data_IF_993181493677
#
_entry.id   IF_993181493677
#
_cell.length_a   1.000
_cell.length_b   1.000
_cell.length_c   1.000
_cell.angle_alpha   90.00
_cell.angle_beta   90.00
_cell.angle_gamma   90.00
#
_symmetry.space_group_name_H-M   'P 1'
#
loop_
_entity.id
_entity.type
_entity.pdbx_description
1 polymer ?
#
# COMPACT_ATOMS: atom_id res chain seq x y z
N UNK A 1 -10.14 -29.14 -11.83
CA UNK A 1 -10.61 -27.60 -11.57
C UNK A 1 -9.82 -27.90 -9.67
N UNK A 2 -8.97 -26.79 -10.09
CA UNK A 2 -8.32 -26.80 -8.54
C UNK A 2 -9.28 -25.97 -7.67
N UNK A 3 -9.95 -26.17 -6.42
CA UNK A 3 -10.64 -25.73 -5.95
C UNK A 3 -9.87 -24.20 -5.43
N UNK A 4 -10.70 -23.14 -5.59
CA UNK A 4 -9.46 -21.87 -5.24
C UNK A 4 -8.93 -21.57 -3.56
N UNK A 5 -9.30 -22.73 -2.96
CA UNK A 5 -9.45 -22.90 -1.06
C UNK A 5 -8.85 -24.01 -1.10
N UNK A 6 -8.22 -24.88 -1.92
CA UNK A 6 -6.99 -25.91 -1.34
C UNK A 6 -5.94 -25.54 -1.31
N UNK A 7 -4.93 -25.50 -0.43
CA UNK A 7 -3.96 -25.74 -0.70
C UNK A 7 -3.00 -26.69 0.11
N UNK A 8 -2.41 -27.26 -1.04
CA UNK A 8 -1.34 -28.38 -0.57
C UNK A 8 -0.82 -28.22 0.26
N UNK A 9 -0.27 -29.10 1.56
CA UNK A 9 1.08 -29.18 2.52
C UNK A 9 2.63 -28.77 1.73
N UNK A 10 3.40 -28.07 1.99
CA UNK A 10 4.68 -27.82 1.59
C UNK A 10 5.94 -28.56 2.09
N UNK A 11 5.93 -30.01 1.71
CA UNK A 11 6.82 -30.96 2.59
C UNK A 11 6.22 -31.09 3.54
N UNK A 12 6.69 -30.94 5.26
CA UNK A 12 6.55 -31.12 6.28
C UNK A 12 5.82 -29.77 6.83
N UNK A 13 5.55 -28.67 6.08
CA UNK A 13 5.02 -27.92 6.33
C UNK A 13 5.56 -27.18 7.46
N UNK A 14 7.07 -27.22 7.79
CA UNK A 14 7.68 -26.36 9.03
C UNK A 14 9.38 -26.28 8.79
N UNK A 15 9.74 -26.93 7.83
CA UNK A 15 11.02 -26.82 7.41
C UNK A 15 11.08 -26.09 6.21
N UNK A 16 11.85 -25.09 5.43
CA UNK A 16 12.11 -24.50 4.18
C UNK A 16 13.27 -24.92 3.84
N UNK A 17 14.38 -25.73 2.93
CA UNK A 17 15.74 -25.09 2.22
C UNK A 17 16.05 -23.55 1.59
N UNK A 18 17.09 -23.14 1.89
CA UNK A 18 17.44 -22.34 1.77
C UNK A 18 17.47 -21.65 0.15
N UNK A 19 16.40 -21.48 -0.17
CA UNK A 19 16.26 -21.23 -1.86
C UNK A 19 14.79 -21.98 -2.41
N UNK A 20 14.20 -21.95 -1.47
CA UNK A 20 12.63 -23.02 -1.73
C UNK A 20 12.01 -22.47 -1.58
N UNK A 21 10.83 -22.09 -2.50
CA UNK A 21 10.07 -21.26 -2.83
C UNK A 21 8.60 -22.21 -2.39
N UNK A 22 7.15 -21.74 -1.55
CA UNK A 22 6.42 -22.14 -1.34
C UNK A 22 5.37 -21.74 -2.66
N UNK A 23 4.83 -22.84 -3.45
CA UNK A 23 3.82 -22.33 -4.18
C UNK A 23 2.64 -21.77 -4.09
N UNK A 24 1.88 -21.05 -4.88
CA UNK A 24 0.68 -20.40 -4.73
C UNK A 24 -0.19 -21.42 -4.49
N UNK A 25 -0.54 -21.86 -4.51
CA UNK A 25 -1.23 -23.69 -4.28
C UNK A 25 -0.77 -24.48 -3.25
N UNK A 26 0.05 -23.73 -2.91
CA UNK A 26 0.96 -24.55 -1.11
C UNK A 26 0.73 -23.43 -0.15
N UNK A 27 0.94 -24.39 0.96
CA UNK A 27 1.03 -23.68 2.24
C UNK A 27 1.93 -24.65 3.13
N UNK A 28 2.37 -23.86 4.16
CA UNK A 28 2.77 -24.12 5.63
C UNK A 28 1.70 -24.74 6.50
N UNK A 29 2.25 -25.44 7.55
CA UNK A 29 1.43 -25.72 8.65
C UNK A 29 0.60 -24.08 8.88
N UNK A 30 -0.68 -24.48 9.26
CA UNK A 30 -1.43 -23.05 9.57
C UNK A 30 -1.17 -22.22 10.11
N UNK A 31 -0.97 -22.25 11.29
CA UNK A 31 0.10 -21.79 12.53
C UNK A 31 1.16 -20.65 11.55
N UNK A 32 2.20 -21.37 10.90
CA UNK A 32 2.57 -20.48 10.10
C UNK A 32 2.32 -19.57 8.92
N UNK A 33 1.55 -20.39 8.38
CA UNK A 33 0.69 -19.67 7.15
C UNK A 33 0.28 -18.21 8.00
N UNK A 34 -0.58 -18.74 9.04
CA UNK A 34 -1.10 -17.02 9.72
C UNK A 34 -0.26 -16.63 10.16
N UNK A 35 0.78 -16.52 10.78
CA UNK A 35 1.90 -15.48 11.03
C UNK A 35 2.41 -14.76 10.03
N UNK A 36 2.39 -15.69 8.95
CA UNK A 36 3.32 -14.93 7.83
C UNK A 36 2.46 -14.28 6.71
N UNK A 37 0.90 -13.87 7.18
CA UNK A 37 0.04 -13.35 6.85
C UNK A 37 -0.25 -11.98 7.20
N UNK A 38 -0.20 -12.53 8.90
CA UNK A 38 -0.28 -11.44 10.00
C UNK A 38 0.84 -10.18 9.27
N UNK A 39 2.06 -11.27 9.50
CA UNK A 39 3.59 -10.31 8.89
C UNK A 39 3.11 -9.39 7.81
N UNK A 40 2.64 -9.52 6.32
CA UNK A 40 2.45 -9.18 5.82
C UNK A 40 1.32 -8.15 5.89
N UNK A 41 0.39 -8.09 6.40
CA UNK A 41 -1.03 -7.28 7.04
C UNK A 41 -0.06 -5.98 7.89
N UNK A 42 1.06 -6.45 8.86
CA UNK A 42 1.73 -5.50 9.33
C UNK A 42 2.35 -4.26 8.21
N UNK A 43 3.00 -5.30 7.57
CA UNK A 43 4.38 -4.79 6.52
C UNK A 43 3.86 -3.59 5.60
N UNK A 44 1.84 -3.87 5.27
CA UNK A 44 1.43 -2.85 4.46
C UNK A 44 0.91 -1.94 4.94
N UNK A 45 0.89 -2.32 6.81
CA UNK A 45 0.34 -0.95 7.45
C UNK A 45 0.47 0.74 7.28
N UNK A 46 2.17 1.27 6.65
CA UNK A 46 2.34 2.10 6.26
C UNK A 46 1.33 2.75 5.12
N UNK A 47 1.36 2.32 3.71
CA UNK A 47 1.08 2.48 2.79
C UNK A 47 -0.63 2.32 3.03
N UNK A 48 -1.45 1.19 3.91
CA UNK A 48 -2.63 1.73 3.96
C UNK A 48 -3.39 2.53 4.52
N UNK A 49 -2.53 2.97 5.71
CA UNK A 49 -2.91 4.43 6.58
C UNK A 49 -2.91 5.44 5.96
N UNK A 50 -1.14 5.63 5.57
CA UNK A 50 -0.48 6.86 5.32
C UNK A 50 -1.38 7.85 3.94
N UNK A 51 -1.54 7.07 3.50
CA UNK A 51 -1.80 7.59 2.01
C UNK A 51 -3.48 8.30 1.94
N UNK A 52 -4.26 7.56 2.87
CA UNK A 52 -5.59 8.27 2.87
C UNK A 52 -5.50 9.07 3.94
N UNK A 53 -4.75 9.42 4.81
CA UNK A 53 -4.36 10.33 5.72
C UNK A 53 -3.90 11.93 5.17
N UNK A 54 -3.24 11.35 4.04
CA UNK A 54 -2.25 12.79 3.41
C UNK A 54 -3.33 12.72 2.54
N UNK A 55 -3.79 12.53 2.08
CA UNK A 55 -4.98 13.10 0.95
C UNK A 55 -6.34 12.82 1.01
N UNK A 56 -6.68 12.99 2.37
CA UNK A 56 -7.93 13.36 2.72
C UNK A 56 -9.15 12.53 2.84
N UNK A 57 -8.65 11.49 2.08
CA UNK A 57 -9.98 10.53 2.37
C UNK A 57 -9.78 9.58 3.87
N UNK A 58 -11.05 8.92 3.74
CA UNK A 58 -11.64 7.80 4.95
C UNK A 58 -11.09 7.01 5.03
N UNK A 59 -9.88 7.18 5.99
CA UNK A 59 -9.19 5.33 6.29
C UNK A 59 -10.17 4.65 6.03
N UNK A 60 -11.50 3.96 6.41
CA UNK A 60 -12.16 2.94 6.73
C UNK A 60 -12.81 2.62 5.27
N UNK A 61 -13.02 4.18 4.66
CA UNK A 61 -13.35 3.78 3.02
C UNK A 61 -12.16 3.15 2.06
N UNK A 62 -11.12 3.61 2.43
CA UNK A 62 -9.87 3.45 1.68
C UNK A 62 -9.46 1.67 1.89
N UNK A 63 -9.50 1.15 3.48
CA UNK A 63 -9.57 -0.21 3.72
C UNK A 63 -10.89 -1.44 2.97
N UNK A 64 -11.93 -0.34 3.29
CA UNK A 64 -13.17 -1.31 2.62
C UNK A 64 -12.77 -1.71 1.35
N UNK A 65 -12.70 -0.66 0.58
CA UNK A 65 -12.11 -0.84 -1.09
C UNK A 65 -10.83 -1.68 -1.23
N UNK A 66 -9.68 -1.27 -0.35
CA UNK A 66 -8.74 -2.01 -0.44
C UNK A 66 -9.19 -4.22 -0.29
N UNK A 67 -9.68 -4.16 0.68
CA UNK A 67 -10.58 -5.37 1.17
C UNK A 67 -11.01 -6.13 -0.31
N UNK A 68 -12.07 -5.54 -0.65
CA UNK A 68 -12.81 -5.64 -1.34
C UNK A 68 -11.67 -6.17 -2.95
N UNK A 69 -11.15 -5.15 -3.16
CA UNK A 69 -10.35 -5.13 -4.16
C UNK A 69 -9.36 -6.90 -4.25
N UNK A 70 -8.98 -6.30 -3.19
CA UNK A 70 -8.08 -8.22 -3.34
C UNK A 70 -8.93 -9.38 -2.92
N UNK A 71 -10.55 -9.25 -2.41
CA UNK A 71 -10.78 -10.37 -2.28
C UNK A 71 -10.70 -10.55 -3.78
N UNK A 72 -11.80 -10.07 -4.85
CA UNK A 72 -12.18 -9.88 -6.07
C UNK A 72 -10.79 -10.11 -6.74
N UNK A 73 -9.57 -9.68 -6.78
CA UNK A 73 -8.67 -9.85 -7.36
C UNK A 73 -8.06 -11.45 -7.16
N UNK A 74 -7.85 -12.14 -5.75
CA UNK A 74 -8.02 -13.19 -5.78
C UNK A 74 -9.03 -14.69 -6.03
N UNK A 75 -10.44 -13.99 -6.34
CA UNK A 75 -11.16 -14.45 -7.28
C UNK A 75 -10.91 -15.08 -8.57
N UNK A 76 -10.75 -13.89 -8.88
CA UNK A 76 -10.32 -13.79 -10.65
C UNK A 76 -9.30 -14.32 -11.12
N UNK A 77 -8.28 -14.36 -10.37
CA UNK A 77 -6.93 -14.74 -10.39
C UNK A 77 -6.89 -16.53 -10.16
N UNK A 78 -7.85 -16.80 -9.17
CA UNK A 78 -7.88 -18.06 -8.96
C UNK A 78 -6.86 -18.62 -7.93
N UNK A 79 -6.10 -17.67 -7.36
CA UNK A 79 -5.25 -17.59 -6.35
C UNK A 79 -3.89 -17.94 -6.82
N UNK A 80 -3.45 -17.75 -8.22
CA UNK A 80 -2.71 -18.17 -9.03
C UNK A 80 -1.40 -17.31 -8.87
N UNK A 81 -1.54 -16.17 -8.46
CA UNK A 81 -1.25 -14.83 -8.01
C UNK A 81 -1.53 -13.99 -7.16
N UNK A 82 -0.85 -14.46 -5.80
CA UNK A 82 -1.62 -14.10 -4.93
C UNK A 82 -0.79 -12.59 -4.35
N UNK A 83 -1.89 -11.68 -4.51
CA UNK A 83 -0.91 -10.25 -4.39
C UNK A 83 -2.14 -9.38 -3.64
N UNK A 84 -1.56 -8.16 -2.70
CA UNK A 84 -2.74 -7.21 -1.67
C UNK A 84 -2.29 -6.34 -3.05
N UNK A 85 -4.20 -5.89 -2.47
CA UNK A 85 -4.56 -4.40 -3.37
C UNK A 85 -4.23 -3.47 -2.75
N UNK A 86 -3.10 -2.46 -2.17
CA UNK A 86 -3.40 -1.96 -1.08
C UNK A 86 -3.25 -0.24 -2.03
N UNK A 87 -3.05 1.11 -1.32
CA UNK A 87 -2.85 2.57 -1.72
C UNK A 87 -1.58 2.41 -2.66
N UNK A 88 -1.25 3.42 -3.50
CA UNK A 88 -0.21 3.67 -4.35
C UNK A 88 0.50 4.73 -3.69
N UNK A 89 1.33 5.13 -3.31
CA UNK A 89 2.36 6.60 -3.02
C UNK A 89 1.94 7.71 -4.66
N UNK A 90 1.99 6.80 -5.25
CA UNK A 90 2.37 7.31 -6.76
C UNK A 90 0.59 8.39 -6.86
N UNK A 91 -0.47 8.15 -6.32
CA UNK A 91 -1.79 9.09 -5.95
C UNK A 91 -1.42 9.94 -5.23
N UNK A 92 -0.70 10.20 -4.04
CA UNK A 92 -0.92 11.31 -3.63
C UNK A 92 -0.68 12.92 -3.99
N UNK A 93 0.21 12.72 -5.07
CA UNK A 93 0.40 14.04 -5.56
C UNK A 93 -0.89 14.52 -6.32
N UNK A 94 -1.41 13.75 -7.42
CA UNK A 94 -2.31 14.40 -8.01
C UNK A 94 -3.71 14.45 -7.05
N UNK A 95 -4.18 13.65 -5.70
CA UNK A 95 -4.54 13.61 -5.51
C UNK A 95 -4.59 15.25 -4.53
N UNK A 96 -3.92 15.55 -3.93
CA UNK A 96 -3.65 16.66 -3.09
C UNK A 96 -3.48 18.02 -3.98
N UNK A 97 -3.20 17.70 -5.46
CA UNK A 97 -3.56 18.62 -6.15
C UNK A 97 -4.66 18.92 -6.89
N UNK A 98 -5.99 18.10 -6.73
CA UNK A 98 -7.01 18.43 -6.75
C UNK A 98 -7.57 18.54 -5.61
N UNK A 99 -7.41 18.65 -4.78
CA UNK A 99 -7.92 19.11 -3.39
C UNK A 99 -7.41 20.21 -3.04
N UNK A 100 -6.15 20.93 -3.32
CA UNK A 100 -5.70 22.42 -3.63
C UNK A 100 -6.48 23.14 -4.31
N UNK A 101 -6.91 22.68 -5.32
CA UNK A 101 -7.43 23.34 -6.09
C UNK A 101 -9.00 23.42 -6.09
N UNK A 102 -9.59 23.17 -4.74
CA UNK A 102 -10.60 22.47 -4.21
C UNK A 102 -11.75 22.38 -4.74
N UNK A 103 -11.19 21.25 -5.15
CA UNK A 103 -12.60 20.07 -6.42
C UNK A 103 -12.78 19.04 -5.44
N UNK A 104 -12.43 18.98 -4.20
CA UNK A 104 -12.61 17.56 -3.18
C UNK A 104 -12.49 16.42 -3.84
N UNK A 105 -12.50 15.22 -3.05
CA UNK A 105 -12.74 14.18 -2.68
C UNK A 105 -13.15 13.09 -3.75
N UNK A 106 -14.52 13.68 -4.14
CA UNK A 106 -15.54 12.84 -5.02
C UNK A 106 -15.14 13.16 -6.70
N UNK A 107 -14.03 14.45 -7.25
CA UNK A 107 -13.40 14.33 -8.11
C UNK A 107 -12.77 13.60 -8.25
N UNK A 108 -11.35 13.99 -6.91
CA UNK A 108 -10.28 12.79 -6.97
C UNK A 108 -10.41 11.46 -7.49
N UNK A 109 -11.64 11.11 -6.74
CA UNK A 109 -12.42 9.67 -7.15
C UNK A 109 -12.59 9.10 -8.89
N UNK A 110 -13.06 9.89 -8.82
CA UNK A 110 -13.35 10.17 -10.41
C UNK A 110 -12.10 9.72 -11.55
N UNK A 111 -11.19 10.63 -11.29
CA UNK A 111 -9.41 10.69 -11.46
C UNK A 111 -8.72 9.07 -11.46
N UNK A 112 -9.12 8.74 -10.19
CA UNK A 112 -9.19 7.14 -9.66
C UNK A 112 -9.46 6.32 -10.67
N UNK A 113 -10.38 6.12 -10.59
CA UNK A 113 -11.19 5.50 -11.62
C UNK A 113 -11.19 5.38 -12.93
N UNK A 114 -10.69 6.61 -13.49
CA UNK A 114 -10.34 6.41 -14.75
C UNK A 114 -8.75 5.93 -15.01
N UNK A 115 -8.37 6.04 -13.84
CA UNK A 115 -6.47 5.68 -14.02
C UNK A 115 -6.65 4.03 -14.02
N UNK A 116 -7.86 3.58 -13.37
CA UNK A 116 -8.27 1.83 -13.31
C UNK A 116 -8.58 1.77 -14.18
N UNK A 117 -9.39 2.58 -15.17
CA UNK A 117 -9.72 1.52 -16.57
C UNK A 117 -8.80 1.86 -17.35
N UNK A 118 -7.76 2.74 -17.49
CA UNK A 118 -6.62 3.11 -18.50
C UNK A 118 -5.29 1.55 -18.01
N UNK A 119 -5.43 1.31 -16.92
CA UNK A 119 -4.50 0.05 -16.32
C UNK A 119 -5.20 -1.71 -16.84
N UNK A 120 -6.79 -1.36 -16.76
CA UNK A 120 -7.34 -2.14 -17.25
C UNK A 120 -7.12 -2.45 -18.78
N UNK A 121 -6.95 -1.00 -19.81
CA UNK A 121 -6.85 -1.46 -20.92
C UNK A 121 -5.49 -1.64 -21.44
N UNK A 122 -4.65 -1.09 -20.46
CA UNK A 122 -3.08 -1.61 -20.60
C UNK A 122 -2.82 -2.73 -20.40
N UNK A 123 -3.39 -3.78 -19.54
CA UNK A 123 -3.63 -4.95 -19.47
C UNK A 123 -4.31 -6.06 -20.56
N UNK A 124 -5.34 -5.55 -21.31
CA UNK A 124 -5.58 -5.51 -22.42
C UNK A 124 -4.96 -5.78 -23.85
N UNK A 125 -3.91 -4.44 -23.71
CA UNK A 125 -3.04 -4.33 -24.98
C UNK A 125 -1.89 -5.81 -24.40
N UNK A 126 -1.50 -5.71 -23.33
CA UNK A 126 -0.53 -6.68 -22.76
C UNK A 126 -1.19 -8.20 -23.31
N UNK A 127 -2.11 -8.32 -23.19
CA UNK A 127 -2.85 -9.75 -23.51
C UNK A 127 -2.11 -9.82 -25.13
N UNK A 128 -3.03 -8.93 -26.04
CA UNK A 128 -2.60 -9.09 -27.65
C UNK A 128 -0.87 -8.71 -27.86
N UNK A 129 -0.81 -7.94 -27.30
CA UNK A 129 0.78 -7.53 -27.82
C UNK A 129 1.58 -7.64 -27.54
N UNK A 130 1.61 -8.22 -26.32
CA UNK A 130 2.80 -8.95 -25.04
C UNK A 130 3.38 -7.80 -24.35
N UNK A 131 4.52 -8.36 -23.74
CA UNK A 131 4.60 -7.40 -22.07
C UNK A 131 6.32 -6.87 -23.01
N UNK A 132 6.82 -7.15 -24.03
CA UNK A 132 8.39 -6.64 -24.82
C UNK A 132 8.28 -5.03 -24.46
N UNK A 133 7.34 -4.53 -24.87
CA UNK A 133 7.04 -3.34 -25.42
C UNK A 133 7.43 -2.46 -24.09
N UNK A 134 6.89 -2.62 -22.88
CA UNK A 134 6.87 -2.24 -21.63
C UNK A 134 8.16 -2.43 -21.16
N UNK A 135 9.49 -3.54 -21.57
CA UNK A 135 10.55 -3.56 -21.15
C UNK A 135 10.84 -2.09 -21.85
N UNK A 136 10.78 -2.00 -23.12
CA UNK A 136 11.58 -0.91 -24.15
C UNK A 136 10.90 0.53 -23.00
N UNK A 137 9.45 0.62 -22.94
CA UNK A 137 9.30 2.32 -22.56
C UNK A 137 9.86 2.14 -21.13
N UNK A 138 9.85 1.38 -20.61
CA UNK A 138 10.27 1.58 -19.04
C UNK A 138 11.29 0.40 -18.48
N UNK A 139 12.77 0.82 -19.08
CA UNK A 139 13.66 0.36 -18.09
C UNK A 139 14.30 -0.02 -16.95
N UNK A 140 14.79 -0.54 -16.21
CA UNK A 140 15.06 -0.37 -15.36
C UNK A 140 15.34 1.06 -14.38
N UNK A 141 16.29 1.60 -15.01
CA UNK A 141 16.70 3.12 -15.11
C UNK A 141 15.44 3.98 -14.73
N UNK A 142 13.94 4.19 -16.08
CA UNK A 142 12.90 5.14 -15.98
C UNK A 142 12.31 4.33 -14.20
N UNK A 143 11.81 2.88 -14.20
CA UNK A 143 11.46 3.15 -12.53
C UNK A 143 12.28 3.27 -11.58
N UNK A 144 13.08 2.67 -11.52
CA UNK A 144 13.74 3.79 -10.51
C UNK A 144 14.04 5.44 -10.36
N UNK A 145 13.56 5.88 -11.26
CA UNK A 145 13.58 7.42 -11.70
C UNK A 145 12.20 7.85 -11.10
N UNK A 146 11.10 7.04 -11.48
CA UNK A 146 9.50 7.17 -10.72
C UNK A 146 9.58 7.00 -9.55
N UNK A 147 10.02 5.85 -8.78
CA UNK A 147 10.27 5.64 -7.26
C UNK A 147 11.21 6.66 -6.62
N UNK A 148 11.78 7.63 -7.65
CA UNK A 148 12.68 8.38 -6.63
C UNK A 148 12.25 9.80 -6.42
N UNK A 149 11.14 10.02 -7.93
CA UNK A 149 10.40 11.29 -7.91
C UNK A 149 9.31 10.93 -7.07
N UNK A 150 8.06 9.87 -6.51
CA UNK A 150 7.38 9.42 -5.86
C UNK A 150 7.93 9.86 -4.15
N UNK A 151 8.88 9.29 -3.95
CA UNK A 151 9.91 9.92 -2.55
C UNK A 151 10.10 11.20 -2.47
N UNK A 152 10.75 12.30 -3.73
CA UNK A 152 11.23 13.90 -3.33
C UNK A 152 9.50 14.08 -3.47
N UNK A 153 8.29 13.99 -4.03
CA UNK A 153 6.97 14.07 -3.81
C UNK A 153 6.45 13.90 -2.19
N UNK A 154 7.10 13.32 -1.74
CA UNK A 154 6.90 12.92 -0.12
C UNK A 154 7.46 13.96 1.06
N UNK A 155 8.49 14.09 0.40
CA UNK A 155 9.41 15.08 1.33
C UNK A 155 8.81 16.37 2.16
N UNK A 156 8.33 17.48 1.38
CA UNK A 156 6.94 17.99 1.82
C UNK A 156 6.43 18.06 3.38
N UNK A 157 5.76 16.50 2.46
CA UNK A 157 4.90 16.15 4.36
C UNK A 157 5.59 15.43 5.15
N UNK A 158 6.81 15.33 5.06
CA UNK A 158 8.18 14.84 5.87
C UNK A 158 8.60 15.48 6.54
N UNK A 159 8.81 16.77 5.93
CA UNK A 159 9.44 17.67 6.76
C UNK A 159 8.01 19.00 7.31
N UNK A 160 6.66 18.48 7.33
CA UNK A 160 6.03 19.25 7.69
C UNK A 160 5.59 18.65 9.39
N UNK A 161 5.38 17.21 9.38
CA UNK A 161 5.26 16.21 10.09
C UNK A 161 6.82 16.24 11.06
N UNK A 162 7.84 16.11 10.83
CA UNK A 162 9.14 16.12 11.41
C UNK A 162 9.30 17.58 12.31
N UNK A 163 8.70 18.59 11.54
CA UNK A 163 8.96 20.06 12.63
C UNK A 163 7.57 19.74 13.72
N UNK A 164 6.47 19.13 13.61
CA UNK A 164 5.60 19.38 14.39
C UNK A 164 6.00 18.11 15.53
N UNK A 165 6.77 17.17 15.64
CA UNK A 165 7.20 16.37 16.83
C UNK A 165 8.66 15.60 16.33
N UNK A 166 9.73 16.82 16.35
CA UNK A 166 11.09 16.70 16.05
C UNK A 166 11.81 15.45 16.83
N UNK A 167 11.67 15.65 17.99
CA UNK A 167 11.95 14.44 18.90
C UNK A 167 11.48 13.01 18.74
N UNK A 168 10.18 13.04 18.56
CA UNK A 168 9.47 11.63 18.21
C UNK A 168 9.95 11.26 17.13
N UNK A 169 9.99 11.80 15.71
CA UNK A 169 10.64 11.78 14.57
C UNK A 169 12.04 11.51 14.61
N UNK A 170 12.89 11.67 15.32
CA UNK A 170 13.97 11.08 15.52
C UNK A 170 14.24 9.85 16.17
N UNK A 171 13.80 9.87 17.10
CA UNK A 171 13.68 8.39 18.07
C UNK A 171 13.11 7.56 17.46
N UNK A 172 11.82 7.91 16.28
CA UNK A 172 11.48 6.54 15.41
C UNK A 172 11.96 6.56 13.85
N UNK A 173 12.83 7.49 13.71
CA UNK A 173 13.66 7.23 12.52
C UNK A 173 14.57 6.20 13.10
N UNK A 174 15.95 6.69 13.65
CA UNK A 174 16.62 6.09 14.79
C UNK A 174 16.16 4.15 15.09
N UNK A 175 14.84 4.30 15.69
CA UNK A 175 14.73 3.09 16.02
C UNK A 175 14.45 1.99 14.75
N UNK A 176 13.91 2.73 13.40
CA UNK A 176 13.42 2.18 12.20
C UNK A 176 15.03 1.57 11.62
N UNK A 177 16.01 2.58 11.76
CA UNK A 177 17.71 2.40 10.62
C UNK A 177 18.41 1.42 12.00
N UNK A 178 18.15 1.30 13.07
CA UNK A 178 18.43 0.34 13.86
C UNK A 178 18.19 -1.16 13.73
N UNK A 179 16.85 -1.01 13.84
CA UNK A 179 16.53 -2.54 13.57
C UNK A 179 16.88 -3.01 12.07
N UNK A 180 17.11 -2.17 11.32
CA UNK A 180 17.05 -2.49 9.92
C UNK A 180 18.54 -2.55 9.76
N UNK A 181 19.83 -2.28 10.35
CA UNK A 181 20.63 -2.81 10.45
C UNK A 181 21.38 -4.08 11.30
N UNK A 182 20.74 -3.75 12.68
CA UNK A 182 21.43 -4.66 13.71
C UNK A 182 20.37 -6.03 13.34
N UNK A 183 19.55 -5.85 13.46
CA UNK A 183 18.54 -7.31 13.40
C UNK A 183 17.94 -8.40 11.87
N UNK A 184 18.04 -9.62 12.20
CA UNK A 184 18.42 -10.01 10.83
C UNK A 184 16.96 -11.47 10.38
N UNK A 185 16.36 -11.54 9.32
CA UNK A 185 15.01 -11.83 9.54
C UNK A 185 13.94 -11.25 9.59
N UNK A 186 12.72 -12.42 10.44
CA UNK A 186 11.36 -11.47 10.89
C UNK A 186 11.40 -10.07 11.57
N UNK A 187 12.30 -9.61 12.52
CA UNK A 187 12.89 -8.60 12.82
C UNK A 187 13.27 -7.66 12.23
N UNK A 188 14.48 -8.06 11.05
CA UNK A 188 14.98 -6.89 9.99
C UNK A 188 13.77 -6.49 9.23
N UNK A 189 13.12 -7.52 8.72
CA UNK A 189 11.69 -7.08 7.84
C UNK A 189 10.83 -6.58 8.42
N UNK A 190 10.57 -6.32 9.47
CA UNK A 190 9.56 -5.46 10.34
C UNK A 190 9.78 -4.25 11.41
N UNK A 191 10.99 -3.74 10.30
CA UNK A 191 11.91 -2.47 11.22
C UNK A 191 11.44 -1.44 10.75
N UNK A 192 10.17 -1.11 9.95
CA UNK A 192 9.08 -0.20 9.89
C UNK A 192 8.35 -0.19 11.07
N UNK A 193 7.29 -1.61 11.30
CA UNK A 193 6.53 -1.63 12.13
C UNK A 193 7.23 -1.37 13.56
N UNK A 194 8.29 -1.93 14.18
CA UNK A 194 9.06 -1.91 15.57
C UNK A 194 9.65 -0.29 15.70
N UNK A 195 9.70 0.35 14.56
CA UNK A 195 10.24 1.91 14.66
C UNK A 195 8.68 2.77 15.27
N UNK A 196 7.72 2.43 14.53
CA UNK A 196 6.61 3.31 14.46
C UNK A 196 6.09 2.60 16.11
N UNK A 197 6.14 1.57 16.44
CA UNK A 197 5.38 0.77 17.97
C UNK A 197 6.57 1.80 18.73
N UNK A 198 8.09 2.08 18.65
CA UNK A 198 8.70 2.50 19.43
C UNK A 198 8.61 4.45 19.26
N UNK A 199 8.29 4.49 18.35
CA UNK A 199 8.30 5.85 18.23
C UNK A 199 6.45 6.51 19.18
N UNK A 200 5.45 5.49 18.53
CA UNK A 200 4.69 5.69 19.93
C UNK A 200 4.40 5.38 20.98
N UNK A 201 5.53 4.59 21.42
CA UNK A 201 5.44 4.63 22.82
C UNK A 201 6.31 5.77 23.53
N UNK A 202 6.64 6.04 22.70
CA UNK A 202 7.64 7.78 22.97
C UNK A 202 7.01 8.75 22.98
N UNK A 203 5.87 8.64 22.02
CA UNK A 203 4.56 10.04 21.80
C UNK A 203 4.19 9.98 22.99
N UNK A 204 3.51 8.81 23.34
CA UNK A 204 2.75 8.19 24.65
C UNK A 204 3.33 8.91 25.97
N UNK A 205 4.57 8.71 26.27
CA UNK A 205 5.64 8.95 27.26
C UNK A 205 5.75 10.43 26.99
N UNK A 206 5.70 11.40 25.70
CA UNK A 206 6.01 12.93 26.43
C UNK A 206 4.39 13.13 26.04
N UNK A 207 3.15 12.58 26.59
CA UNK A 207 2.05 13.10 25.97
C UNK A 207 1.62 13.62 24.96
N UNK A 208 1.96 13.32 23.84
CA UNK A 208 1.77 13.76 22.70
C UNK A 208 0.20 13.26 21.82
N UNK A 209 0.06 12.26 22.58
CA UNK A 209 -1.08 11.36 21.82
C UNK A 209 -2.31 12.11 22.42
N UNK A 210 -3.22 12.40 21.81
CA UNK A 210 -4.47 12.05 22.42
C UNK A 210 -5.58 11.08 22.22
N UNK A 211 -6.19 11.01 23.24
CA UNK A 211 -6.76 9.16 23.29
C UNK A 211 -8.31 9.45 23.47
N UNK A 212 -8.86 11.11 23.50
CA UNK A 212 -10.48 11.10 23.35
C UNK A 212 -10.71 10.83 21.95
N UNK A 213 -10.47 10.94 21.22
CA UNK A 213 -10.55 10.65 19.81
C UNK A 213 -10.68 8.83 19.58
N UNK A 214 -10.39 8.11 20.72
CA UNK A 214 -10.89 6.87 20.99
C UNK A 214 -12.05 6.31 21.33
N UNK A 215 -12.23 6.89 22.47
CA UNK A 215 -13.21 7.51 23.22
C UNK A 215 -14.68 7.28 22.20
N UNK A 216 -14.92 8.59 21.70
CA UNK A 216 -15.54 8.65 20.76
C UNK A 216 -15.81 8.21 19.78
N UNK A 217 -14.89 7.05 19.52
CA UNK A 217 -14.71 6.08 18.24
C UNK A 217 -16.14 5.14 18.00
N UNK A 218 -16.78 5.34 17.64
CA UNK A 218 -18.07 3.90 17.16
C UNK A 218 -17.26 2.59 16.62
N UNK A 219 -17.41 1.66 17.61
CA UNK A 219 -17.26 -0.16 17.44
C UNK A 219 -17.62 -0.34 15.85
N UNK A 220 -18.55 -0.42 15.72
CA UNK A 220 -18.94 -0.72 14.51
C UNK A 220 -19.65 0.29 13.72
N UNK A 221 -19.30 0.45 12.78
CA UNK A 221 -19.58 1.65 11.60
C UNK A 221 -19.54 1.25 9.96
N UNK A 222 -20.69 1.94 9.15
CA UNK A 222 -20.32 1.71 7.72
C UNK A 222 -19.53 2.86 7.15
N UNK A 223 -18.86 2.38 6.49
CA UNK A 223 -17.36 3.49 5.57
C UNK A 223 -18.23 4.70 5.24
N UNK A 224 -17.67 5.44 4.76
CA UNK A 224 -18.85 6.75 4.47
C UNK A 224 -18.30 6.66 2.64
N UNK A 225 -19.17 6.52 1.82
CA UNK A 225 -19.38 6.41 0.64
C UNK A 225 -19.21 7.77 0.09
N UNK A 226 -18.55 7.84 -1.64
CA UNK A 226 -18.82 9.21 -2.05
C UNK A 226 -19.11 8.64 -3.21
N UNK A 227 -19.73 9.01 -4.03
CA UNK A 227 -19.87 8.64 -5.99
C UNK A 227 -18.83 9.50 -6.47
N UNK A 228 -17.82 8.92 -7.60
CA UNK A 228 -17.39 10.09 -8.43
C UNK A 228 -18.01 11.10 -9.24
N UNK A 229 -17.51 12.44 -8.64
CA UNK A 229 -18.18 13.24 -9.67
C UNK A 229 -17.19 13.50 -11.21
N UNK A 230 -17.83 13.53 -12.13
CA UNK A 230 -16.78 13.66 -13.59
C UNK A 230 -16.41 15.00 -13.63
N UNK A 231 -15.19 15.12 -13.81
CA UNK A 231 -14.29 16.37 -14.04
C UNK A 231 -13.29 15.66 -14.58
N UNK A 232 -13.59 16.20 -16.20
CA UNK A 232 -12.37 16.11 -17.01
C UNK A 232 -11.21 16.89 -17.07
N UNK A 233 -11.35 17.77 -16.45
CA UNK A 233 -9.99 19.12 -16.57
C UNK A 233 -8.92 18.57 -15.64
N UNK A 234 -9.47 17.07 -14.60
CA UNK A 234 -8.17 17.13 -13.81
C UNK A 234 -7.20 15.58 -14.72
N UNK A 235 -7.82 15.00 -15.68
CA UNK A 235 -7.37 14.09 -16.47
C UNK A 235 -6.03 14.07 -16.70
N UNK A 236 -5.33 15.14 -17.10
CA UNK A 236 -3.82 15.43 -17.55
C UNK A 236 -3.17 15.21 -16.51
N UNK A 237 -3.72 15.26 -14.71
CA UNK A 237 -2.88 14.93 -13.93
C UNK A 237 -2.59 13.57 -13.81
N UNK A 238 -3.98 12.57 -14.13
CA UNK A 238 -4.32 11.29 -13.52
C UNK A 238 -3.56 10.46 -14.71
N UNK A 239 -4.07 10.71 -16.00
CA UNK A 239 -3.43 9.90 -16.93
C UNK A 239 -2.03 9.35 -17.11
N UNK A 240 -0.88 10.44 -16.59
CA UNK A 240 0.60 9.91 -16.48
C UNK A 240 0.87 9.01 -15.05
N UNK A 241 0.02 9.22 -14.02
CA UNK A 241 -0.38 8.35 -12.98
C UNK A 241 -0.15 6.63 -13.52
N UNK A 242 -1.12 6.13 -14.61
CA UNK A 242 -0.94 4.94 -15.03
C UNK A 242 0.35 4.48 -15.29
N UNK A 243 1.30 4.84 -15.51
CA UNK A 243 2.60 4.27 -15.02
C UNK A 243 3.13 3.83 -13.86
N UNK A 244 2.91 4.31 -13.13
CA UNK A 244 3.61 4.30 -11.73
C UNK A 244 2.74 2.63 -11.30
N UNK A 245 1.78 2.08 -11.50
CA UNK A 245 1.55 0.86 -10.97
C UNK A 245 2.27 0.01 -12.03
N UNK A 246 2.25 0.16 -13.21
CA UNK A 246 2.83 -0.35 -13.92
C UNK A 246 4.43 -0.50 -14.05
N UNK A 247 5.02 0.48 -13.03
CA UNK A 247 6.10 -0.03 -12.97
C UNK A 247 6.56 -0.38 -11.47
N UNK A 248 5.61 -0.35 -10.52
CA UNK A 248 5.58 -0.56 -9.42
C UNK A 248 5.20 -2.22 -9.66
N UNK A 249 4.85 -2.97 -10.32
CA UNK A 249 4.23 -4.44 -10.37
C UNK A 249 5.42 -4.93 -11.81
#
# INVERSE_FOLDING_TARGET
MSNIFQWQLHGDGKTLAPGEVVEPDERLTWVRTAGIGAQHVIAMFGATFLVPILTGFDPSTTLFFTAMSTALFLLINRNVLPSYLGSSFGFIAPITAVSTANKGIAVASFGIMVTGILLALVGVLVHYAGSKWIDIIMPPVVNGAIVAIIGFNLAPSVWTNFQAAPDTALVTLLAVLLVAVLFKGLLGRLNILVGVIIGYVYACIRGQVDFSAIGDAAWIGFPKFHLPQADFSILPMFIPVVLVPVAEN
#
